data_IF_720611871032
#
_entry.id   IF_720611871032
#
_cell.length_a   1.000
_cell.length_b   1.000
_cell.length_c   1.000
_cell.angle_alpha   90.00
_cell.angle_beta   90.00
_cell.angle_gamma   90.00
#
_symmetry.space_group_name_H-M   'P 1'
#
loop_
_entity.id
_entity.type
_entity.pdbx_description
1 polymer ?
#
# COMPACT_ATOMS: atom_id res chain seq x y z
N UNK A 1 -5.29 11.83 7.16
CA UNK A 1 -3.41 10.80 7.79
C UNK A 1 -3.49 11.43 9.18
N UNK A 2 -3.68 12.80 9.89
CA UNK A 2 -3.65 13.02 10.81
C UNK A 2 -3.72 12.25 11.86
N UNK A 3 -5.06 11.42 12.11
CA UNK A 3 -5.34 10.21 13.10
C UNK A 3 -4.36 9.58 13.20
N UNK A 4 -3.46 8.84 12.59
CA UNK A 4 -2.65 7.63 12.31
C UNK A 4 -0.96 8.29 12.39
N UNK A 5 -0.81 9.74 12.70
CA UNK A 5 0.46 10.16 12.49
C UNK A 5 1.51 9.55 13.86
N UNK A 6 0.69 9.27 14.94
CA UNK A 6 1.22 8.99 16.66
C UNK A 6 1.93 7.60 16.16
N UNK A 7 0.69 6.84 15.64
CA UNK A 7 1.30 5.35 15.41
C UNK A 7 2.30 5.16 14.37
N UNK A 8 2.20 6.34 12.84
CA UNK A 8 3.62 6.38 12.09
C UNK A 8 4.41 6.50 12.60
N UNK A 9 5.18 7.46 13.42
CA UNK A 9 5.86 7.80 14.30
C UNK A 9 6.56 6.85 14.85
N UNK A 10 5.48 6.44 15.73
CA UNK A 10 5.80 4.98 16.56
C UNK A 10 6.90 4.13 15.81
N UNK A 11 6.08 3.54 14.70
CA UNK A 11 6.37 2.50 13.44
C UNK A 11 7.81 2.55 13.35
N UNK A 12 7.97 4.19 12.95
CA UNK A 12 9.12 4.73 12.05
C UNK A 12 10.20 5.34 13.29
N UNK A 13 10.15 5.20 14.45
CA UNK A 13 11.30 5.37 15.44
C UNK A 13 12.47 4.70 15.29
N UNK A 14 13.28 4.83 15.36
CA UNK A 14 14.71 4.68 14.94
C UNK A 14 15.10 4.43 13.48
N UNK A 15 14.39 4.20 12.48
CA UNK A 15 14.53 4.35 11.17
C UNK A 15 15.05 5.30 10.58
N UNK A 16 14.68 6.57 11.62
CA UNK A 16 14.64 8.31 10.68
C UNK A 16 16.02 8.70 10.34
N UNK A 17 16.99 7.76 10.49
CA UNK A 17 18.25 8.28 10.07
C UNK A 17 18.65 8.74 8.47
N UNK A 18 18.07 7.75 7.12
CA UNK A 18 18.12 8.03 6.02
C UNK A 18 16.51 7.55 5.14
N UNK A 19 15.78 8.18 5.89
CA UNK A 19 14.32 7.67 4.74
C UNK A 19 14.70 7.90 3.12
N UNK A 20 13.83 7.33 2.81
CA UNK A 20 13.30 7.34 1.21
C UNK A 20 12.00 7.39 0.65
N UNK A 21 11.81 8.61 0.19
CA UNK A 21 10.18 8.57 -0.34
C UNK A 21 9.89 8.22 -1.73
N UNK A 22 8.52 8.00 -1.97
CA UNK A 22 8.33 7.07 -3.54
C UNK A 22 7.34 8.05 -3.79
N UNK A 23 7.14 9.37 -4.47
CA UNK A 23 6.58 10.60 -4.73
C UNK A 23 5.71 10.11 -6.00
N UNK A 24 5.87 9.06 -6.89
CA UNK A 24 5.70 8.85 -8.11
C UNK A 24 3.94 8.34 -8.17
N UNK A 25 3.20 8.21 -7.20
CA UNK A 25 1.65 8.16 -7.63
C UNK A 25 1.02 9.52 -7.73
N UNK A 26 1.87 10.51 -7.00
CA UNK A 26 1.14 12.34 -7.56
C UNK A 26 1.14 12.56 -8.80
N UNK A 27 0.22 13.08 -9.26
CA UNK A 27 -0.01 13.11 -10.57
C UNK A 27 0.45 14.80 -11.10
N UNK A 28 -0.95 15.37 -10.11
CA UNK A 28 -0.99 17.21 -9.97
C UNK A 28 0.08 17.59 -9.10
N UNK A 29 0.31 17.67 -8.37
CA UNK A 29 1.68 18.07 -7.44
C UNK A 29 2.84 17.75 -7.60
N UNK A 30 4.09 18.62 -7.58
CA UNK A 30 5.14 18.17 -7.74
C UNK A 30 5.73 17.26 -7.08
N UNK A 31 6.68 16.60 -7.61
CA UNK A 31 7.55 15.28 -6.66
C UNK A 31 8.15 15.96 -5.33
N UNK A 32 8.72 16.89 -5.64
CA UNK A 32 9.26 17.89 -4.79
C UNK A 32 8.31 18.50 -3.53
N UNK A 33 7.53 18.98 -3.63
CA UNK A 33 6.54 19.76 -2.98
C UNK A 33 5.77 18.01 -2.20
N UNK A 34 5.28 17.43 -3.10
CA UNK A 34 4.99 15.83 -2.59
C UNK A 34 5.84 15.31 -0.90
N UNK A 35 7.25 15.57 -1.16
CA UNK A 35 8.05 15.42 -0.53
C UNK A 35 8.27 16.02 0.72
N UNK A 36 8.23 17.27 0.71
CA UNK A 36 8.29 18.30 1.01
C UNK A 36 7.10 17.98 2.45
N UNK A 37 5.97 17.96 1.63
CA UNK A 37 5.11 17.82 2.78
C UNK A 37 4.99 16.42 3.78
N UNK A 38 5.36 15.32 2.69
CA UNK A 38 5.41 14.39 3.42
C UNK A 38 6.60 14.41 4.50
N UNK A 39 7.92 14.84 4.35
CA UNK A 39 8.92 15.48 5.68
C UNK A 39 8.24 16.10 6.46
N UNK A 40 7.42 16.93 6.12
CA UNK A 40 6.88 18.41 7.21
C UNK A 40 5.77 17.08 8.29
N UNK A 41 4.68 16.63 7.42
CA UNK A 41 3.98 15.87 8.47
C UNK A 41 4.26 14.74 9.31
N UNK A 42 5.83 13.89 8.65
CA UNK A 42 6.24 12.94 9.59
C UNK A 42 7.50 13.01 10.40
N UNK A 43 7.48 14.62 10.25
CA UNK A 43 8.89 15.23 11.32
C UNK A 43 10.59 14.22 10.88
N UNK A 44 10.54 13.86 9.74
CA UNK A 44 11.66 13.52 9.20
C UNK A 44 12.41 14.13 8.21
N UNK A 45 13.56 14.62 9.03
CA UNK A 45 14.51 15.65 8.48
C UNK A 45 15.34 15.44 7.29
N UNK A 46 15.77 13.95 7.43
CA UNK A 46 16.42 13.32 6.32
C UNK A 46 15.79 12.64 5.14
N UNK A 47 14.76 13.24 4.74
CA UNK A 47 13.76 12.16 3.62
C UNK A 47 14.11 13.00 2.22
N UNK A 48 14.90 11.52 1.66
CA UNK A 48 14.91 11.91 0.56
C UNK A 48 14.17 11.16 -0.39
N UNK A 49 14.13 11.92 -1.77
CA UNK A 49 13.24 11.53 -2.71
C UNK A 49 13.53 10.90 -3.53
N UNK A 50 13.08 9.31 -4.14
CA UNK A 50 13.47 8.40 -4.89
C UNK A 50 13.78 9.23 -6.51
N UNK A 51 12.87 10.33 -6.96
CA UNK A 51 12.87 10.76 -8.01
C UNK A 51 14.02 11.32 -8.49
N UNK A 52 15.11 11.61 -7.44
CA UNK A 52 16.16 12.57 -7.86
C UNK A 52 17.37 11.99 -7.94
N UNK A 53 17.24 10.81 -7.63
CA UNK A 53 18.89 10.10 -7.78
C UNK A 53 18.65 9.92 -9.12
N UNK A 54 20.42 9.17 -9.59
CA UNK A 54 20.99 8.86 -10.48
C UNK A 54 20.84 7.22 -10.45
N UNK A 55 21.09 6.76 -8.82
CA UNK A 55 20.84 5.88 -8.92
C UNK A 55 20.18 5.32 -7.98
N UNK A 56 18.85 4.96 -8.22
CA UNK A 56 17.61 4.49 -7.40
C UNK A 56 17.65 3.28 -6.88
N UNK A 57 18.54 2.13 -7.26
CA UNK A 57 18.72 0.66 -6.51
C UNK A 57 19.55 0.92 -5.72
N UNK A 58 20.19 1.68 -5.19
CA UNK A 58 21.70 2.28 -4.00
C UNK A 58 21.18 2.62 -3.08
N UNK A 59 20.03 3.79 -3.96
CA UNK A 59 19.53 4.81 -2.49
C UNK A 59 18.04 4.06 -1.70
N UNK A 60 17.56 2.98 -2.84
CA UNK A 60 16.78 1.74 -1.61
C UNK A 60 17.14 0.94 -1.11
N UNK A 61 18.68 0.29 -1.33
CA UNK A 61 19.51 -0.65 -0.47
C UNK A 61 19.85 0.69 0.60
N UNK A 62 20.33 1.62 0.89
CA UNK A 62 21.05 2.05 2.09
C UNK A 62 19.68 2.75 2.52
N UNK A 63 17.83 2.74 2.27
CA UNK A 63 17.03 3.41 2.85
C UNK A 63 16.68 2.69 4.27
N UNK A 64 17.07 3.72 5.69
CA UNK A 64 16.82 3.26 6.72
C UNK A 64 14.68 2.87 6.53
N UNK A 65 14.27 3.50 6.20
CA UNK A 65 12.58 3.98 5.86
C UNK A 65 11.99 3.86 4.78
N UNK A 66 11.46 2.98 3.56
CA UNK A 66 10.76 3.14 2.55
C UNK A 66 9.17 3.92 2.70
N UNK A 67 9.18 5.02 2.35
CA UNK A 67 7.63 5.53 2.34
C UNK A 67 6.86 6.14 1.22
N UNK A 68 6.12 5.26 0.93
CA UNK A 68 4.80 5.55 -0.40
C UNK A 68 3.70 6.03 -0.54
N UNK A 69 3.64 6.87 -0.91
CA UNK A 69 2.96 8.27 -1.26
C UNK A 69 1.90 7.70 -1.80
N UNK A 70 0.62 7.98 -1.80
CA UNK A 70 -0.83 8.20 -2.43
C UNK A 70 -1.17 8.79 -3.67
N UNK A 71 -2.09 8.76 -4.41
CA UNK A 71 -2.42 9.14 -6.00
C UNK A 71 -2.86 8.17 -6.83
N UNK A 72 -1.96 8.06 -8.03
CA UNK A 72 -2.33 7.02 -8.58
C UNK A 72 -1.60 6.29 -9.50
N UNK A 73 -2.16 4.54 -8.66
CA UNK A 73 -1.33 3.19 -8.61
C UNK A 73 -0.56 3.05 -9.81
N UNK A 74 -1.53 3.20 -10.72
CA UNK A 74 -1.02 2.69 -12.42
C UNK A 74 0.32 3.71 -12.46
N UNK A 75 0.20 5.21 -12.18
CA UNK A 75 1.53 5.71 -12.62
C UNK A 75 2.48 5.20 -11.48
N UNK A 76 1.91 5.17 -10.26
CA UNK A 76 3.17 4.70 -9.40
C UNK A 76 3.88 3.47 -9.52
N UNK A 77 3.33 2.02 -9.83
CA UNK A 77 3.91 1.45 -10.51
C UNK A 77 4.68 1.38 -11.61
N UNK A 78 4.06 1.86 -12.43
CA UNK A 78 4.87 2.29 -13.72
C UNK A 78 6.09 3.04 -13.94
N UNK A 79 6.41 4.19 -12.84
CA UNK A 79 7.64 4.39 -12.47
C UNK A 79 8.48 3.62 -12.02
N UNK A 80 8.34 2.60 -10.95
CA UNK A 80 8.75 1.99 -10.15
C UNK A 80 9.27 0.74 -11.35
N UNK A 81 8.40 0.17 -12.06
CA UNK A 81 9.02 -0.59 -13.41
C UNK A 81 10.17 0.08 -13.90
N UNK A 82 9.88 1.47 -14.27
CA UNK A 82 10.77 2.30 -15.56
C UNK A 82 11.96 2.17 -14.66
N UNK A 83 12.13 2.41 -13.64
CA UNK A 83 13.60 2.73 -12.70
C UNK A 83 13.95 1.37 -12.02
N UNK A 84 13.03 0.57 -12.46
CA UNK A 84 13.76 -1.24 -12.37
C UNK A 84 14.15 -1.44 -10.64
N UNK A 85 13.20 -0.85 -9.92
CA UNK A 85 13.19 -0.81 -8.20
C UNK A 85 12.03 -1.48 -7.51
N UNK A 86 11.67 -2.35 -8.11
CA UNK A 86 10.62 -3.19 -7.43
C UNK A 86 11.03 -4.43 -7.02
N UNK A 87 12.82 -5.06 -7.33
CA UNK A 87 13.09 -5.85 -6.93
C UNK A 87 14.15 -5.62 -5.62
N UNK A 88 15.15 -4.58 -5.95
CA UNK A 88 15.74 -4.18 -4.83
C UNK A 88 14.54 -3.19 -3.40
N UNK A 89 13.59 -3.18 -4.04
CA UNK A 89 12.09 -2.43 -2.72
C UNK A 89 12.03 -3.55 -2.03
N UNK A 90 11.95 -4.98 -2.72
CA UNK A 90 11.46 -6.25 -2.20
C UNK A 90 12.50 -6.79 -1.44
N UNK A 91 13.82 -6.38 -1.42
CA UNK A 91 14.87 -6.90 -1.02
C UNK A 91 15.00 -5.91 0.81
N UNK A 92 15.02 -4.52 0.30
CA UNK A 92 15.15 -4.07 1.27
C UNK A 92 14.35 -4.08 2.76
N UNK A 93 13.20 -4.55 2.01
CA UNK A 93 12.06 -4.48 3.20
C UNK A 93 12.57 -6.30 3.69
N UNK A 94 12.32 -7.25 2.80
CA UNK A 94 12.88 -8.54 3.33
C UNK A 94 14.22 -8.38 4.30
N UNK A 95 15.13 -7.43 4.34
CA UNK A 95 15.97 -6.96 5.41
C UNK A 95 15.79 -6.65 6.40
N UNK A 96 14.43 -6.26 6.65
CA UNK A 96 13.44 -5.22 8.06
C UNK A 96 13.66 -3.73 8.03
N UNK A 97 13.66 -3.53 6.65
CA UNK A 97 13.42 -2.07 6.45
C UNK A 97 11.68 -1.97 6.38
N UNK A 98 11.60 -0.96 7.35
CA UNK A 98 9.90 -0.48 7.31
C UNK A 98 9.66 -0.18 6.14
N UNK A 99 8.27 -0.22 5.84
CA UNK A 99 7.87 0.15 4.55
C UNK A 99 6.48 0.62 5.12
N UNK A 100 6.02 2.11 5.05
CA UNK A 100 5.04 2.31 4.93
C UNK A 100 4.29 2.91 3.91
N UNK A 101 3.18 2.43 3.72
CA UNK A 101 2.40 3.13 2.16
C UNK A 101 0.79 3.63 2.48
N UNK A 102 0.18 4.30 1.73
CA UNK A 102 -1.24 5.03 2.18
C UNK A 102 -2.02 4.68 0.61
N UNK A 103 -3.04 4.75 0.49
CA UNK A 103 -4.08 4.75 -0.91
C UNK A 103 -3.37 3.50 -1.79
N UNK A 104 -2.73 4.41 -2.90
CA UNK A 104 -1.79 3.84 -3.58
C UNK A 104 -0.51 3.07 -3.26
N UNK A 105 -0.23 3.42 -2.19
CA UNK A 105 1.08 2.88 -1.75
C UNK A 105 1.07 1.61 -0.78
N UNK A 106 -0.44 1.19 -0.07
CA UNK A 106 -1.19 0.44 0.03
C UNK A 106 -1.67 -0.70 -0.56
N UNK A 107 -1.98 -0.25 -2.35
CA UNK A 107 -2.06 -1.23 -3.17
C UNK A 107 -0.67 -1.95 -3.00
N UNK A 108 0.40 -1.06 -3.44
CA UNK A 108 1.79 -1.36 -4.06
C UNK A 108 2.30 -2.44 -2.75
N UNK A 109 1.99 -2.58 -1.73
CA UNK A 109 2.78 -3.62 -1.18
C UNK A 109 1.63 -4.80 -1.05
N UNK A 110 0.67 -5.43 -2.19
CA UNK A 110 -0.01 -6.31 -2.50
C UNK A 110 0.46 -7.32 -3.74
N UNK A 111 -0.08 -8.62 -3.90
CA UNK A 111 0.58 -8.94 -5.08
C UNK A 111 0.43 -8.53 -6.18
N UNK A 112 -1.03 -7.76 -6.28
CA UNK A 112 -0.73 -6.93 -7.47
C UNK A 112 -1.62 -5.86 -7.08
N UNK A 113 -1.75 -5.15 -7.97
CA UNK A 113 -2.72 -3.79 -7.94
C UNK A 113 -3.74 -3.59 -8.58
N UNK A 114 -4.18 -5.13 -8.85
CA UNK A 114 -5.64 -5.33 -9.01
C UNK A 114 -6.66 -4.80 -8.71
N UNK A 115 -6.97 -4.69 -7.53
CA UNK A 115 -8.04 -4.19 -6.44
C UNK A 115 -7.82 -2.48 -6.37
N UNK A 116 -6.70 -1.91 -6.49
CA UNK A 116 -6.97 -0.02 -7.00
C UNK A 116 -8.29 0.38 -7.40
N UNK A 117 -8.69 1.49 -6.91
CA UNK A 117 -9.77 2.10 -7.26
C UNK A 117 -9.55 3.00 -8.57
N UNK A 118 -8.22 3.59 -9.05
CA UNK A 118 -7.57 4.15 -9.56
C UNK A 118 -8.05 3.96 -11.30
N UNK A 119 -8.15 5.15 -11.42
CA UNK A 119 -8.36 5.35 -13.50
C UNK A 119 -6.75 4.72 -13.58
N UNK A 120 -6.85 3.57 -15.00
CA UNK A 120 -5.51 3.28 -15.46
C UNK A 120 -5.74 4.07 -16.17
N UNK A 121 -5.01 5.68 -15.75
CA UNK A 121 -4.33 6.21 -16.72
C UNK A 121 -3.24 6.56 -17.42
N UNK A 122 -2.31 5.27 -17.31
CA UNK A 122 -0.75 4.66 -17.49
C UNK A 122 -1.18 3.31 -17.74
N UNK A 123 -0.57 2.98 -18.47
CA UNK A 123 -0.16 1.33 -18.92
C UNK A 123 1.32 0.68 -18.00
N UNK A 124 1.60 0.19 -16.62
CA UNK A 124 2.51 -0.69 -16.50
C UNK A 124 3.07 -2.14 -17.15
N UNK A 125 3.95 -2.03 -17.47
CA UNK A 125 4.43 -3.53 -17.81
C UNK A 125 4.09 -4.75 -17.24
N UNK A 126 3.29 -4.80 -15.77
CA UNK A 126 2.38 -5.31 -15.82
C UNK A 126 1.45 -5.17 -14.33
N UNK A 127 0.81 -5.94 -13.60
CA UNK A 127 -0.04 -5.11 -12.18
C UNK A 127 0.74 -6.10 -11.32
N UNK A 128 1.95 -6.63 -11.72
CA UNK A 128 2.75 -7.40 -10.14
C UNK A 128 3.44 -6.13 -9.34
N UNK A 129 3.30 -6.40 -8.15
CA UNK A 129 3.45 -5.48 -7.10
C UNK A 129 4.49 -5.68 -6.09
N UNK A 130 4.62 -5.45 -4.81
CA UNK A 130 5.45 -5.88 -3.94
C UNK A 130 5.56 -7.31 -3.23
N UNK A 131 4.39 -7.98 -3.27
CA UNK A 131 4.11 -8.82 -2.85
C UNK A 131 4.48 -9.27 -0.96
N UNK A 132 4.16 -7.95 -0.44
CA UNK A 132 4.74 -7.58 0.95
C UNK A 132 3.54 -8.89 1.87
N UNK A 133 2.37 -8.67 1.44
CA UNK A 133 1.18 -9.44 2.03
C UNK A 133 0.31 -10.06 1.21
N UNK A 134 -0.15 -11.48 1.95
CA UNK A 134 -0.71 -12.59 1.29
C UNK A 134 -1.82 -12.19 0.80
N UNK A 135 -2.44 -10.95 0.53
CA UNK A 135 -4.08 -10.63 0.50
C UNK A 135 -3.57 -9.06 -0.70
N UNK A 136 -5.03 -9.16 -1.38
CA UNK A 136 -5.08 -7.61 -1.93
C UNK A 136 -5.98 -6.44 -0.97
N UNK A 137 -5.10 -5.68 -1.23
CA UNK A 137 -6.44 -4.46 -0.18
C UNK A 137 -7.29 -3.93 -1.48
N UNK A 138 -7.92 -3.42 -1.01
CA UNK A 138 -9.54 -2.22 -1.81
C UNK A 138 -9.46 -1.29 -1.15
N UNK A 139 -8.40 -0.41 -0.92
CA UNK A 139 -8.03 0.55 0.05
C UNK A 139 -9.53 2.00 -0.40
N UNK A 140 -10.01 2.94 0.50
CA UNK A 140 -11.07 3.80 0.56
C UNK A 140 -12.47 2.83 0.23
N UNK A 141 -12.51 1.80 0.82
CA UNK A 141 -13.40 1.01 0.95
C UNK A 141 -14.58 1.50 1.61
N UNK A 142 -16.21 1.34 0.40
CA UNK A 142 -17.13 1.87 0.92
C UNK A 142 -18.64 0.70 0.22
N UNK A 143 -19.20 0.04 1.46
CA UNK A 143 -20.16 -0.44 1.10
C UNK A 143 -21.82 0.17 0.15
N UNK A 144 -21.07 1.62 0.73
CA UNK A 144 -22.21 2.25 -0.47
C UNK A 144 -22.46 2.38 -1.92
N UNK A 145 -23.69 2.60 -1.81
CA UNK A 145 -23.80 3.12 -3.48
C UNK A 145 -24.23 4.47 -3.67
N UNK A 146 -24.14 5.29 -4.45
CA UNK A 146 -24.19 6.47 -5.22
C UNK A 146 -26.09 5.94 -5.54
N UNK A 147 -26.81 7.05 -4.79
CA UNK A 147 -28.47 6.70 -4.87
C UNK A 147 -28.50 7.09 -6.71
N UNK A 148 -29.32 5.73 -7.35
CA UNK A 148 -29.78 6.10 -8.71
C UNK A 148 -28.17 5.74 -9.95
N UNK A 149 -27.44 5.29 -9.28
CA UNK A 149 -26.38 4.98 -10.29
C UNK A 149 -26.30 3.66 -10.42
N UNK A 150 -26.51 3.42 -12.12
CA UNK A 150 -26.54 2.25 -12.55
C UNK A 150 -25.58 1.40 -12.61
N UNK A 151 -24.06 1.70 -12.89
CA UNK A 151 -23.15 1.23 -12.44
C UNK A 151 -22.84 0.13 -11.40
N UNK A 152 -21.61 -0.79 -11.57
CA UNK A 152 -21.39 -1.43 -10.31
C UNK A 152 -20.73 -0.90 -9.05
N UNK A 153 -21.04 -1.49 -7.61
CA UNK A 153 -20.70 -1.33 -6.87
C UNK A 153 -19.30 -2.02 -6.20
N UNK A 154 -18.94 -1.23 -5.58
CA UNK A 154 -17.72 -1.85 -5.14
C UNK A 154 -17.73 -3.41 -4.83
N UNK A 155 -18.50 -3.45 -3.99
CA UNK A 155 -18.69 -5.30 -3.71
C UNK A 155 -18.70 -6.21 -5.14
N UNK A 156 -19.83 -5.31 -6.33
CA UNK A 156 -19.92 -5.84 -7.20
C UNK A 156 -18.39 -6.49 -8.21
N UNK A 157 -17.39 -5.22 -7.80
CA UNK A 157 -16.25 -5.12 -8.73
C UNK A 157 -15.21 -6.14 -7.93
N UNK A 158 -15.68 -6.71 -6.17
CA UNK A 158 -14.44 -7.45 -5.69
C UNK A 158 -15.08 -8.75 -6.41
N UNK A 159 -16.36 -8.84 -6.20
CA UNK A 159 -16.81 -10.30 -6.87
C UNK A 159 -16.53 -10.52 -7.75
N UNK A 160 -16.73 -9.56 -8.75
CA UNK A 160 -15.72 -10.22 -10.38
C UNK A 160 -14.47 -10.54 -10.07
N UNK A 161 -13.51 -9.83 -9.28
CA UNK A 161 -12.02 -10.06 -9.10
C UNK A 161 -12.22 -11.43 -8.40
N UNK A 162 -12.77 -11.94 -7.56
CA UNK A 162 -12.44 -13.07 -6.56
C UNK A 162 -13.35 -14.06 -7.88
N UNK A 163 -13.99 -14.23 -8.54
CA UNK A 163 -14.49 -14.83 -9.46
C UNK A 163 -13.50 -15.41 -10.60
N UNK A 164 -12.95 -14.03 -11.59
CA UNK A 164 -11.69 -14.97 -11.74
C UNK A 164 -9.60 -15.10 -10.57
N UNK A 165 -10.12 -14.79 -9.55
CA UNK A 165 -8.73 -15.37 -8.83
C UNK A 165 -9.96 -15.84 -7.71
N UNK A 166 -9.95 -16.97 -7.51
CA UNK A 166 -10.75 -17.98 -6.43
C UNK A 166 -10.31 -18.52 -5.19
N UNK A 167 -9.06 -18.02 -5.06
CA UNK A 167 -7.74 -18.30 -4.04
C UNK A 167 -7.27 -16.79 -3.31
N UNK A 168 -7.64 -15.99 -3.78
CA UNK A 168 -7.32 -14.50 -3.33
C UNK A 168 -8.07 -14.35 -2.40
N UNK A 169 -7.99 -13.35 -1.79
CA UNK A 169 -8.71 -12.79 -0.48
C UNK A 169 -8.24 -11.39 -0.69
N UNK A 170 -9.62 -10.14 -0.45
CA UNK A 170 -9.40 -8.80 -0.15
C UNK A 170 -9.73 -8.47 0.81
N UNK A 171 -9.32 -7.34 1.35
CA UNK A 171 -9.07 -6.36 2.61
C UNK A 171 -9.81 -5.18 2.16
N UNK A 172 -11.06 -5.27 2.04
CA UNK A 172 -11.47 -3.76 2.38
C UNK A 172 -11.05 -2.95 3.05
N UNK A 173 -10.52 -1.69 3.03
CA UNK A 173 -9.87 -0.81 4.01
C UNK A 173 -10.57 0.23 4.07
N UNK A 174 -11.72 0.64 4.84
CA UNK A 174 -12.36 1.66 5.09
C UNK A 174 -11.32 2.86 4.97
N UNK A 175 -11.77 4.02 4.71
CA UNK A 175 -11.14 5.54 5.16
C UNK A 175 -11.01 5.92 6.64
N UNK A 176 -9.83 5.78 6.98
CA UNK A 176 -9.53 5.95 8.68
C UNK A 176 -9.22 4.51 9.35
N UNK A 177 -8.92 3.42 8.22
CA UNK A 177 -8.29 2.61 9.17
C UNK A 177 -7.08 1.91 8.51
N UNK A 178 -6.05 1.16 8.93
CA UNK A 178 -4.90 0.83 8.52
C UNK A 178 -4.15 -0.70 9.06
N UNK A 179 -3.55 -1.38 8.45
CA UNK A 179 -2.94 -2.43 9.08
C UNK A 179 -1.56 -2.11 9.00
N UNK A 180 -1.18 -2.71 10.38
CA UNK A 180 0.34 -2.70 10.55
C UNK A 180 0.84 -4.13 10.73
N UNK A 181 1.65 -4.04 10.12
CA UNK A 181 1.98 -5.80 9.67
C UNK A 181 3.78 -5.85 9.85
N UNK A 182 3.47 -7.43 10.86
CA UNK A 182 4.70 -7.56 11.50
C UNK A 182 4.67 -9.45 11.33
N UNK A 183 5.76 -9.61 10.77
CA UNK A 183 5.74 -11.03 10.79
C UNK A 183 4.41 -12.05 10.45
N UNK A 184 3.61 -12.76 11.23
CA UNK A 184 2.61 -13.50 10.99
C UNK A 184 1.61 -13.01 11.35
N UNK A 185 1.51 -11.19 11.90
CA UNK A 185 0.55 -10.71 12.76
C UNK A 185 0.63 -9.32 12.16
N UNK A 186 -0.90 -9.39 11.51
CA UNK A 186 -1.41 -8.26 10.50
C UNK A 186 -2.79 -7.25 11.38
N UNK A 187 -2.12 -6.57 12.21
CA UNK A 187 -3.06 -5.98 12.96
C UNK A 187 -3.84 -4.62 12.48
N UNK A 188 -5.46 -4.90 12.64
CA UNK A 188 -5.85 -3.33 11.93
C UNK A 188 -6.01 -2.40 12.97
N UNK A 189 -6.05 -1.62 12.93
CA UNK A 189 -6.06 -0.21 13.48
C UNK A 189 -6.77 0.81 12.96
N UNK A 190 -7.24 1.82 13.54
CA UNK A 190 -8.77 2.81 13.38
C UNK A 190 -9.83 2.65 14.26
N UNK A 191 -10.71 3.01 12.98
CA UNK A 191 -11.93 3.90 13.88
C UNK A 191 -13.11 2.98 12.90
N UNK A 192 -12.86 2.38 12.31
CA UNK A 192 -13.63 1.52 11.50
C UNK A 192 -13.34 -0.37 11.54
N UNK A 193 -14.21 -1.04 11.40
CA UNK A 193 -13.97 -2.80 10.89
C UNK A 193 -13.79 -2.77 9.69
N UNK A 194 -12.50 -3.84 9.08
CA UNK A 194 -12.34 -4.03 7.85
C UNK A 194 -12.80 -5.17 7.11
N UNK A 195 -13.31 -4.78 5.93
CA UNK A 195 -13.81 -6.16 5.01
C UNK A 195 -13.06 -7.05 4.74
N UNK A 196 -13.00 -8.13 5.38
CA UNK A 196 -12.70 -9.70 4.35
C UNK A 196 -13.80 -10.36 3.37
N UNK A 197 -12.97 -10.48 2.22
CA UNK A 197 -13.88 -11.14 1.27
C UNK A 197 -13.08 -12.17 0.57
N UNK A 198 -13.51 -13.26 0.48
CA UNK A 198 -12.86 -14.85 -0.25
C UNK A 198 -14.65 -14.92 -1.22
N UNK A 199 -14.22 -16.18 -1.36
CA UNK A 199 -14.80 -17.34 -2.17
C UNK A 199 -15.74 -17.87 -1.06
N UNK A 200 -14.91 -18.04 -0.15
CA UNK A 200 -15.68 -19.01 1.24
C UNK A 200 -16.82 -18.00 1.59
N UNK A 201 -16.71 -16.71 1.70
CA UNK A 201 -17.62 -15.29 2.42
C UNK A 201 -17.01 -14.47 2.60
N UNK A 202 -17.77 -13.57 3.10
CA UNK A 202 -17.14 -12.16 4.03
C UNK A 202 -17.59 -11.66 5.45
N UNK A 203 -16.71 -11.45 6.02
CA UNK A 203 -16.54 -10.99 7.41
C UNK A 203 -16.25 -9.85 7.58
N UNK A 204 -16.80 -8.95 8.66
CA UNK A 204 -15.92 -7.47 9.43
C UNK A 204 -15.28 -7.93 10.09
N UNK A 205 -13.83 -7.30 10.45
CA UNK A 205 -12.88 -7.38 11.38
C UNK A 205 -12.44 -6.04 12.12
N UNK A 206 -13.04 -6.43 13.70
CA UNK A 206 -12.61 -5.09 13.81
C UNK A 206 -11.60 -4.13 14.29
N UNK A 207 -11.19 -3.21 14.53
CA UNK A 207 -9.69 -2.70 14.91
C UNK A 207 -9.41 -3.46 16.36
N UNK A 208 -8.40 -3.48 16.32
CA UNK A 208 -7.85 -4.45 17.37
C UNK A 208 -6.98 -5.75 17.23
N UNK A 209 -7.83 -6.35 15.83
CA UNK A 209 -8.24 -7.97 15.94
C UNK A 209 -6.66 -8.02 14.33
N UNK A 210 -6.45 -9.19 13.90
CA UNK A 210 -5.70 -9.90 12.71
C UNK A 210 -6.48 -9.87 11.84
N UNK A 211 -5.78 -9.76 10.37
CA UNK A 211 -6.56 -10.26 9.60
C UNK A 211 -5.95 -11.90 9.17
N UNK A 212 -6.80 -12.92 9.02
CA UNK A 212 -6.62 -13.77 9.18
C UNK A 212 -5.51 -14.41 8.08
N UNK A 213 -4.11 -14.45 8.15
CA UNK A 213 -3.08 -15.01 7.22
C UNK A 213 -3.04 -16.28 6.84
N UNK A 214 -3.45 -17.32 6.20
CA UNK A 214 -3.27 -18.45 5.76
C UNK A 214 -1.46 -19.55 5.90
N UNK A 215 -0.90 -19.55 6.37
CA UNK A 215 0.92 -19.54 6.92
C UNK A 215 1.34 -20.13 5.44
N UNK A 216 0.34 -20.70 4.67
CA UNK A 216 0.89 -22.04 3.32
C UNK A 216 1.58 -20.67 2.22
N UNK A 217 1.72 -19.56 2.17
CA UNK A 217 1.54 -18.95 1.06
C UNK A 217 3.03 -17.61 1.35
N UNK A 218 3.26 -17.22 2.61
CA UNK A 218 4.75 -16.27 2.97
C UNK A 218 6.06 -17.23 2.10
N UNK A 219 6.63 -16.45 1.02
CA UNK A 219 7.90 -17.27 0.93
C UNK A 219 8.71 -16.87 2.22
N UNK A 220 8.97 -18.48 2.10
CA UNK A 220 10.34 -18.56 2.85
C UNK A 220 11.65 -17.41 2.64
N UNK A 221 12.18 -17.57 4.11
CA UNK A 221 13.54 -16.67 3.83
C UNK A 221 14.21 -17.19 2.88
#
# INVERSE_FOLDING_TARGET
MEWSLPRVRSFLTGHLKCGVFLPFASVRLSWERYTDRVRDALEIPELTSLHETADPAALVQEASALIVGGGNTFCLLRELENRDVLAPLQERIRQGCPYLGWSAGANLACPTIQTTNDMPIQQPRSFRALNLVPYQINPHFTPDRLPHHGGESRLDRIQEFLTLHPEAVVVGLPEGTGLEVSADRHVIFGRQAVHYFSTTGTREIPPGDCIPVSTTSMMKP
#
